data_IF_318683780821
#
_entry.id   IF_318683780821
#
_cell.length_a   1.000
_cell.length_b   1.000
_cell.length_c   1.000
_cell.angle_alpha   90.00
_cell.angle_beta   90.00
_cell.angle_gamma   90.00
#
_symmetry.space_group_name_H-M   'P 1'
#
loop_
_entity.id
_entity.type
_entity.pdbx_description
1 polymer ?
#
# COMPACT_ATOMS: atom_id res chain seq x y z
N UNK A 1 -9.25 17.40 24.12
CA UNK A 1 -7.99 16.73 23.18
C UNK A 1 -7.70 15.39 23.24
N UNK A 2 -8.05 14.81 21.88
CA UNK A 2 -8.55 13.54 21.69
C UNK A 2 -6.96 12.86 20.91
N UNK A 3 -6.12 11.92 22.29
CA UNK A 3 -5.07 11.47 21.51
C UNK A 3 -5.23 10.59 21.23
N UNK A 4 -5.83 9.93 19.62
CA UNK A 4 -5.84 9.10 19.07
C UNK A 4 -4.54 7.87 18.74
N UNK A 5 -4.11 6.98 19.57
CA UNK A 5 -2.75 6.63 19.33
C UNK A 5 -2.88 6.09 17.92
N UNK A 6 -1.18 6.99 17.46
CA UNK A 6 -0.91 6.87 16.11
C UNK A 6 -0.80 5.29 15.10
N UNK A 7 -1.06 4.46 16.27
CA UNK A 7 -1.32 2.51 15.68
C UNK A 7 -2.85 2.98 14.71
N UNK A 8 -3.62 3.46 15.45
CA UNK A 8 -4.95 2.99 14.76
C UNK A 8 -5.44 3.82 13.27
N UNK A 9 -4.52 4.91 13.53
CA UNK A 9 -4.64 5.33 11.98
C UNK A 9 -3.56 4.90 10.75
N UNK A 10 -2.13 4.58 11.57
CA UNK A 10 -1.06 3.60 10.40
C UNK A 10 -1.99 2.35 10.42
N UNK A 11 -2.04 1.92 11.18
CA UNK A 11 -3.53 0.31 10.30
C UNK A 11 -4.46 0.41 9.77
N UNK A 12 -5.14 1.71 9.69
CA UNK A 12 -6.32 2.54 8.61
C UNK A 12 -5.70 2.28 7.33
N UNK A 13 -4.15 3.12 7.48
CA UNK A 13 -3.83 3.71 6.32
C UNK A 13 -3.18 2.10 5.23
N UNK A 14 -2.68 1.39 6.16
CA UNK A 14 -2.05 0.19 5.83
C UNK A 14 -3.26 -0.74 4.64
N UNK A 15 -4.14 -0.64 5.33
CA UNK A 15 -5.57 -1.64 4.57
C UNK A 15 -6.26 -0.49 3.51
N UNK A 16 -6.02 0.90 3.54
CA UNK A 16 -6.45 1.74 2.83
C UNK A 16 -5.52 1.20 1.53
N UNK A 17 -3.94 1.55 1.64
CA UNK A 17 -3.10 1.25 1.07
C UNK A 17 -3.19 -0.25 0.12
N UNK A 18 -3.27 -1.04 0.86
CA UNK A 18 -3.62 -2.65 0.70
C UNK A 18 -4.53 -2.94 -0.79
N UNK A 19 -5.63 -2.19 -0.47
CA UNK A 19 -7.00 -2.04 -1.30
C UNK A 19 -6.65 -1.03 -2.79
N UNK A 20 -6.03 0.08 -2.14
CA UNK A 20 -5.56 0.55 -3.40
C UNK A 20 -4.84 -0.31 -4.26
N UNK A 21 -4.08 -0.77 -3.63
CA UNK A 21 -2.59 -2.18 -4.39
C UNK A 21 -3.78 -3.38 -5.55
N UNK A 22 -4.73 -3.66 -4.71
CA UNK A 22 -5.53 -4.55 -5.34
C UNK A 22 -6.16 -3.77 -6.88
N UNK A 23 -6.85 -3.18 -6.26
CA UNK A 23 -7.35 -2.35 -7.57
C UNK A 23 -6.72 -1.68 -9.13
N UNK A 24 -5.52 -1.23 -8.48
CA UNK A 24 -4.47 -1.09 -9.43
C UNK A 24 -3.97 -2.27 -10.55
N UNK A 25 -3.79 -3.39 -9.58
CA UNK A 25 -3.37 -4.52 -10.59
C UNK A 25 -4.34 -5.03 -11.18
N UNK A 26 -5.76 -5.29 -11.03
CA UNK A 26 -6.92 -5.74 -11.62
C UNK A 26 -7.27 -4.57 -13.12
N UNK A 27 -6.59 -3.42 -12.38
CA UNK A 27 -6.66 -2.21 -14.37
C UNK A 27 -5.18 -2.44 -14.90
N UNK A 28 -4.19 -2.76 -13.96
CA UNK A 28 -2.69 -2.59 -14.99
C UNK A 28 -3.16 -4.33 -15.90
N UNK A 29 -3.33 -5.75 -15.14
CA UNK A 29 -3.80 -6.42 -16.00
C UNK A 29 -4.87 -6.37 -16.87
N UNK A 30 -5.88 -5.74 -16.75
CA UNK A 30 -7.19 -5.05 -18.27
C UNK A 30 -6.53 -4.25 -19.18
N UNK A 31 -5.52 -3.35 -18.99
CA UNK A 31 -5.00 -2.66 -19.84
C UNK A 31 -3.66 -3.16 -20.45
N UNK A 32 -3.13 -4.79 -19.88
CA UNK A 32 -2.55 -5.41 -20.73
C UNK A 32 -2.76 -5.98 -21.26
N UNK A 33 -4.07 -6.56 -21.29
CA UNK A 33 -5.13 -7.83 -22.24
C UNK A 33 -5.64 -6.38 -23.25
N UNK A 34 -5.70 -5.25 -22.88
CA UNK A 34 -5.91 -3.93 -24.23
C UNK A 34 -5.19 -3.52 -25.48
N UNK A 35 -3.52 -4.41 -25.06
CA UNK A 35 -2.56 -3.56 -24.93
C UNK A 35 -2.12 -2.44 -25.14
N UNK A 36 -2.84 -1.63 -23.98
CA UNK A 36 -2.51 -0.31 -23.67
C UNK A 36 -0.51 -0.63 -22.77
N UNK A 37 0.13 -0.73 -23.07
CA UNK A 37 1.23 -1.39 -22.17
C UNK A 37 1.93 -0.34 -21.54
N UNK A 38 1.71 0.98 -22.18
CA UNK A 38 2.40 2.33 -21.22
C UNK A 38 1.43 2.32 -20.37
N UNK A 39 0.05 2.65 -20.50
CA UNK A 39 -0.47 3.07 -19.43
C UNK A 39 -0.64 1.68 -18.20
N UNK A 40 -0.88 0.23 -18.35
CA UNK A 40 -0.41 -0.50 -17.54
C UNK A 40 0.91 -0.36 -17.12
N UNK A 41 2.20 0.22 -17.50
CA UNK A 41 3.64 -0.01 -16.92
C UNK A 41 3.26 1.55 -15.74
N UNK A 42 2.78 2.45 -16.08
CA UNK A 42 2.39 3.28 -15.61
C UNK A 42 1.52 2.84 -14.21
N UNK A 43 1.00 1.89 -14.22
CA UNK A 43 0.40 1.84 -13.05
C UNK A 43 1.21 0.39 -12.32
N UNK A 44 1.86 -0.17 -12.93
CA UNK A 44 2.83 -1.13 -12.59
C UNK A 44 3.93 0.00 -11.37
N UNK A 45 4.62 1.19 -12.03
CA UNK A 45 5.28 1.78 -11.31
C UNK A 45 4.13 2.76 -9.79
N UNK A 46 3.29 3.20 -10.32
CA UNK A 46 2.12 3.20 -9.09
C UNK A 46 2.00 2.09 -7.91
N UNK A 47 2.13 0.66 -8.04
CA UNK A 47 1.86 0.08 -7.47
C UNK A 47 3.09 -0.55 -6.74
N UNK A 48 4.46 -0.02 -7.34
CA UNK A 48 5.91 -0.56 -6.50
C UNK A 48 6.03 0.47 -5.78
N UNK A 49 5.70 1.37 -5.74
CA UNK A 49 5.38 2.83 -4.87
C UNK A 49 4.97 2.70 -3.55
N UNK A 50 3.51 1.70 -3.62
CA UNK A 50 2.31 1.72 -2.75
C UNK A 50 2.87 0.69 -1.88
N UNK A 51 3.57 -0.62 -2.66
CA UNK A 51 4.09 -1.63 -2.04
C UNK A 51 4.85 -0.89 -0.98
N UNK A 52 5.78 -0.32 -1.95
CA UNK A 52 7.08 0.62 -0.49
C UNK A 52 6.72 1.42 0.16
N UNK A 53 5.56 1.91 0.39
CA UNK A 53 4.71 2.92 1.47
C UNK A 53 4.54 1.83 2.16
N UNK A 54 3.75 0.71 1.80
CA UNK A 54 3.17 -0.49 2.97
C UNK A 54 4.42 -1.07 3.88
N UNK A 55 5.04 -1.48 3.28
CA UNK A 55 6.61 -2.55 3.90
C UNK A 55 6.71 -0.96 4.61
N UNK A 56 7.17 -0.13 4.26
CA UNK A 56 7.50 1.42 5.59
C UNK A 56 6.53 0.97 6.98
N UNK A 57 5.15 0.84 6.73
CA UNK A 57 4.38 1.21 7.62
C UNK A 57 4.84 0.05 8.48
N UNK A 58 4.50 -1.48 7.75
CA UNK A 58 4.67 -2.61 8.26
C UNK A 58 6.04 -2.91 9.02
N UNK A 59 7.11 -2.45 8.80
CA UNK A 59 8.16 -2.48 9.62
C UNK A 59 8.45 -1.94 10.76
N UNK A 60 7.44 -0.40 10.18
CA UNK A 60 7.65 0.78 11.59
C UNK A 60 6.39 -0.49 13.16
N UNK A 61 5.63 -0.80 12.59
CA UNK A 61 5.30 -1.85 13.41
C UNK A 61 5.43 -2.90 14.03
N UNK A 62 6.56 -3.90 13.22
CA UNK A 62 7.11 -4.63 13.88
C UNK A 62 8.08 -4.35 14.54
N UNK A 63 9.13 -3.06 14.63
CA UNK A 63 9.71 -2.45 15.17
C UNK A 63 9.03 -1.97 17.14
N UNK A 64 8.16 -2.05 17.26
CA UNK A 64 7.06 -1.47 18.37
C UNK A 64 6.50 -2.73 18.59
N UNK A 65 6.87 -3.71 18.06
CA UNK A 65 6.34 -5.75 19.08
C UNK A 65 7.52 -5.84 19.34
N UNK A 66 8.53 -5.46 18.92
CA UNK A 66 10.09 -5.57 19.47
C UNK A 66 10.25 -5.26 21.04
N UNK A 67 9.93 -3.90 20.75
CA UNK A 67 10.32 -2.77 21.97
C UNK A 67 9.52 -3.19 23.37
N UNK A 68 8.59 -4.17 23.07
CA UNK A 68 7.60 -4.39 24.38
C UNK A 68 7.75 -5.52 25.50
N UNK A 69 9.02 -6.00 25.34
CA UNK A 69 9.20 -7.49 26.21
C UNK A 69 10.41 -6.49 27.03
#
# INVERSE_FOLDING_TARGET
MSNKPPTARESASAAEIERSIQALNKMAERLWGEGREAEAKALLDALDALNRALDRIRIGESRRVVTLH
#
